data_IF_779780413426
#
_entry.id   IF_779780413426
#
_cell.length_a   1.000
_cell.length_b   1.000
_cell.length_c   1.000
_cell.angle_alpha   90.00
_cell.angle_beta   90.00
_cell.angle_gamma   90.00
#
_symmetry.space_group_name_H-M   'P 1'
#
loop_
_entity.id
_entity.type
_entity.pdbx_description
1 polymer ?
#
# COMPACT_ATOMS: atom_id res chain seq x y z
N UNK A 1 10.94 9.19 41.46
CA UNK A 1 10.03 8.40 40.39
C UNK A 1 9.17 7.98 41.10
N UNK A 2 7.87 7.39 40.87
CA UNK A 2 7.04 6.28 41.45
C UNK A 2 7.05 5.49 40.28
N UNK A 3 7.02 4.02 40.79
CA UNK A 3 7.29 2.70 40.31
C UNK A 3 5.98 2.88 39.30
N UNK A 4 6.50 2.27 37.94
CA UNK A 4 5.61 2.03 36.87
C UNK A 4 4.32 1.19 37.04
N UNK A 5 4.68 0.54 37.88
CA UNK A 5 3.63 -0.20 38.74
C UNK A 5 2.60 0.81 38.96
N UNK A 6 2.90 1.43 40.29
CA UNK A 6 2.04 1.83 40.86
C UNK A 6 1.24 2.74 39.78
N UNK A 7 1.55 3.36 39.08
CA UNK A 7 0.75 4.24 37.59
C UNK A 7 -0.09 3.30 36.93
N UNK A 8 0.69 2.41 36.43
CA UNK A 8 -0.07 1.01 36.19
C UNK A 8 -1.55 0.65 36.67
N UNK A 9 -0.92 0.14 38.09
CA UNK A 9 -2.61 0.07 39.05
C UNK A 9 -3.53 0.93 39.44
N UNK A 10 -2.99 2.31 39.24
CA UNK A 10 -3.78 3.37 39.41
C UNK A 10 -4.67 3.85 38.05
N UNK A 11 -4.11 3.98 36.81
CA UNK A 11 -4.82 3.92 35.79
C UNK A 11 -5.81 2.70 35.30
N UNK A 12 -5.92 1.45 35.68
CA UNK A 12 -6.59 0.19 35.64
C UNK A 12 -7.06 -0.23 36.80
N UNK A 13 -7.34 0.59 37.80
CA UNK A 13 -7.47 -0.02 39.10
C UNK A 13 -8.75 -0.90 39.45
N UNK A 14 -9.52 0.00 38.26
CA UNK A 14 -11.19 -0.69 38.27
C UNK A 14 -11.43 -2.12 37.78
N UNK A 15 -10.47 -2.23 36.32
CA UNK A 15 -10.15 -3.58 36.07
C UNK A 15 -9.43 -4.54 37.02
N UNK A 16 -8.65 -4.20 37.69
CA UNK A 16 -7.60 -4.76 38.49
C UNK A 16 -8.66 -5.39 39.83
N UNK A 17 -9.77 -4.47 40.53
CA UNK A 17 -10.75 -5.16 41.20
C UNK A 17 -11.39 -5.95 40.73
N UNK A 18 -12.13 -5.75 39.37
CA UNK A 18 -13.06 -6.87 38.70
C UNK A 18 -11.87 -7.95 38.76
N UNK A 19 -11.13 -7.83 38.30
CA UNK A 19 -10.29 -9.61 37.75
C UNK A 19 -9.63 -10.08 39.17
N UNK A 20 -9.07 -9.12 40.64
CA UNK A 20 -9.37 -9.79 41.78
C UNK A 20 -10.07 -10.52 41.82
N UNK A 21 -11.40 -9.62 41.75
CA UNK A 21 -12.74 -10.72 42.53
C UNK A 21 -13.41 -11.57 41.85
N UNK A 22 -13.33 -11.28 40.60
CA UNK A 22 -13.95 -12.83 39.62
C UNK A 22 -12.46 -13.81 39.85
N UNK A 23 -10.92 -13.83 40.25
CA UNK A 23 -10.31 -14.44 40.45
C UNK A 23 -10.55 -15.26 42.35
N UNK A 24 -11.11 -14.20 43.07
CA UNK A 24 -11.11 -15.10 44.18
C UNK A 24 -12.57 -15.42 44.10
N UNK A 25 -13.64 -15.24 43.39
CA UNK A 25 -15.18 -15.98 43.46
C UNK A 25 -14.63 -17.31 42.38
N UNK A 26 -13.86 -17.26 41.44
CA UNK A 26 -13.08 -18.72 40.55
C UNK A 26 -12.52 -19.75 41.38
N UNK A 27 -11.76 -19.03 42.48
CA UNK A 27 -10.62 -20.03 43.46
C UNK A 27 -11.45 -20.27 44.36
N UNK A 28 -12.28 -19.30 45.06
CA UNK A 28 -13.14 -19.62 46.33
C UNK A 28 -14.59 -20.93 46.23
N UNK A 29 -15.14 -20.62 44.81
CA UNK A 29 -16.35 -21.19 44.68
C UNK A 29 -15.68 -22.84 44.48
N UNK A 30 -14.98 -23.27 43.64
CA UNK A 30 -14.86 -25.06 43.68
C UNK A 30 -14.09 -25.62 45.11
N UNK A 31 -13.69 -24.82 45.30
CA UNK A 31 -13.15 -25.07 47.08
C UNK A 31 -14.18 -25.36 48.05
N UNK A 32 -15.24 -24.21 48.06
CA UNK A 32 -16.25 -24.30 48.92
C UNK A 32 -17.03 -25.46 48.23
N UNK A 33 -17.58 -25.50 47.40
CA UNK A 33 -17.92 -27.03 46.85
C UNK A 33 -17.29 -28.82 46.79
N UNK A 34 -16.33 -28.27 46.70
CA UNK A 34 -15.85 -29.48 47.05
C UNK A 34 -15.53 -29.83 48.72
N UNK A 35 -15.58 -28.92 49.78
CA UNK A 35 -16.00 -28.87 50.86
C UNK A 35 -17.47 -29.59 51.65
N UNK A 36 -18.15 -28.60 50.96
CA UNK A 36 -19.23 -28.99 51.04
C UNK A 36 -20.00 -30.56 50.35
N UNK A 37 -19.50 -30.92 49.26
CA UNK A 37 -20.23 -32.32 48.87
C UNK A 37 -19.64 -32.90 48.56
N UNK A 38 -17.77 -33.61 48.76
CA UNK A 38 -17.23 -34.49 48.68
C UNK A 38 -17.64 -35.37 50.20
N UNK A 39 -17.93 -36.61 50.66
CA UNK A 39 -18.13 -37.38 51.28
C UNK A 39 -16.95 -38.25 51.86
N UNK A 40 -15.91 -38.35 50.49
CA UNK A 40 -14.59 -38.93 51.55
C UNK A 40 -13.44 -38.22 50.78
N UNK A 41 -12.45 -37.98 51.92
CA UNK A 41 -11.34 -37.30 51.18
C UNK A 41 -11.55 -35.65 50.81
N UNK A 42 -12.62 -34.95 51.31
CA UNK A 42 -12.92 -33.79 51.17
C UNK A 42 -11.84 -32.69 50.61
N UNK A 43 -11.19 -33.38 51.95
CA UNK A 43 -9.37 -31.76 51.36
C UNK A 43 -8.62 -32.23 50.14
N UNK A 44 -8.14 -33.88 49.76
CA UNK A 44 -7.63 -34.30 49.00
C UNK A 44 -8.07 -33.53 47.55
N UNK A 45 -9.39 -33.49 47.27
CA UNK A 45 -10.51 -33.17 46.12
C UNK A 45 -10.29 -31.17 46.15
N UNK A 46 -10.66 -31.19 47.12
CA UNK A 46 -10.30 -29.44 47.05
C UNK A 46 -9.38 -28.96 46.95
N UNK A 47 -8.18 -29.71 47.59
CA UNK A 47 -6.57 -28.99 47.36
C UNK A 47 -6.12 -29.22 45.67
N UNK A 48 -7.05 -30.48 45.64
CA UNK A 48 -6.53 -30.77 43.67
C UNK A 48 -7.31 -29.80 42.94
N UNK A 49 -8.59 -29.24 43.14
CA UNK A 49 -9.49 -28.45 42.33
C UNK A 49 -8.46 -26.73 42.75
N UNK A 50 -8.30 -26.27 44.01
CA UNK A 50 -7.88 -25.38 43.75
C UNK A 50 -6.17 -25.32 43.32
N UNK A 51 -5.78 -26.36 43.18
CA UNK A 51 -4.20 -26.62 42.18
C UNK A 51 -4.74 -26.27 40.46
N UNK A 52 -6.03 -26.87 40.49
CA UNK A 52 -6.05 -26.59 39.26
C UNK A 52 -6.28 -25.08 38.56
N UNK A 53 -7.67 -24.65 40.07
CA UNK A 53 -7.48 -23.54 39.45
C UNK A 53 -6.55 -22.36 39.48
N UNK A 54 -5.48 -22.22 40.31
CA UNK A 54 -4.37 -21.46 40.57
C UNK A 54 -3.38 -21.92 39.10
N UNK A 55 -3.45 -22.86 38.38
CA UNK A 55 -2.57 -23.27 37.52
C UNK A 55 -3.37 -22.57 36.12
N UNK A 56 -4.90 -22.69 36.17
CA UNK A 56 -5.41 -22.12 34.83
C UNK A 56 -5.09 -20.60 35.18
N UNK A 57 -5.50 -20.15 36.29
CA UNK A 57 -5.19 -18.03 36.16
C UNK A 57 -4.45 -17.80 35.96
N UNK A 58 -3.07 -18.79 36.51
CA UNK A 58 -1.24 -18.36 36.08
C UNK A 58 -1.35 -18.42 34.29
N UNK A 59 -2.28 -19.32 33.56
CA UNK A 59 -2.34 -19.60 32.20
C UNK A 59 -2.77 -18.22 31.86
N UNK A 60 -3.74 -18.09 32.30
CA UNK A 60 -4.87 -17.13 31.72
C UNK A 60 -3.93 -15.59 32.02
N UNK A 61 -3.33 -15.24 33.00
CA UNK A 61 -2.42 -14.21 32.87
C UNK A 61 -1.22 -14.32 32.35
N UNK A 62 -0.57 -15.51 31.61
CA UNK A 62 0.51 -15.47 30.91
C UNK A 62 0.18 -15.45 29.55
N UNK A 63 -1.29 -15.16 29.17
CA UNK A 63 -1.73 -15.20 27.66
C UNK A 63 -2.43 -13.84 27.74
N UNK A 64 -2.69 -13.41 28.35
CA UNK A 64 -3.23 -11.65 28.71
C UNK A 64 -1.63 -10.72 28.39
N UNK A 65 -0.78 -11.42 29.54
CA UNK A 65 0.61 -10.50 29.21
C UNK A 65 1.47 -11.12 27.91
N UNK A 66 0.82 -11.99 27.41
CA UNK A 66 1.51 -11.83 26.23
C UNK A 66 0.86 -11.07 25.22
N UNK A 67 -0.44 -11.59 25.09
CA UNK A 67 -1.24 -10.41 23.98
C UNK A 67 -0.82 -9.31 24.14
N UNK A 68 -0.69 -8.58 25.75
CA UNK A 68 -0.09 -6.79 25.74
C UNK A 68 0.80 -6.51 25.45
N UNK A 69 2.02 -7.72 25.99
CA UNK A 69 3.65 -7.40 25.43
C UNK A 69 3.34 -7.60 24.20
N UNK A 70 3.36 -8.39 23.31
CA UNK A 70 2.75 -8.27 21.87
C UNK A 70 2.41 -7.08 21.36
N UNK A 71 0.87 -6.59 22.36
CA UNK A 71 0.57 -4.85 21.43
C UNK A 71 1.71 -3.80 21.39
N UNK A 72 2.49 -3.81 22.63
CA UNK A 72 3.48 -2.47 22.99
C UNK A 72 4.73 -3.02 22.56
N UNK A 73 5.16 -4.05 22.00
CA UNK A 73 6.08 -4.38 21.73
C UNK A 73 6.37 -4.31 20.25
N UNK A 74 5.58 -4.81 19.75
CA UNK A 74 5.24 -5.26 18.09
C UNK A 74 5.02 -3.39 17.82
N UNK A 75 4.98 -2.60 18.24
CA UNK A 75 5.49 -1.06 17.52
C UNK A 75 6.75 -1.09 18.04
N UNK A 76 6.86 -1.12 19.08
CA UNK A 76 8.88 -1.20 19.22
C UNK A 76 9.61 -1.51 18.22
N UNK A 77 9.37 -2.80 18.39
CA UNK A 77 10.03 -4.03 17.61
C UNK A 77 9.67 -3.47 15.99
N UNK A 78 8.75 -3.39 15.79
CA UNK A 78 8.42 -2.32 14.25
C UNK A 78 9.38 -1.13 14.22
N UNK A 79 9.33 -0.65 15.50
CA UNK A 79 10.52 0.55 15.22
C UNK A 79 12.02 0.06 15.33
N UNK A 80 12.07 -0.58 16.24
CA UNK A 80 13.26 -0.94 16.37
C UNK A 80 13.80 -1.64 15.10
N UNK A 81 13.34 -2.59 14.49
CA UNK A 81 13.79 -3.44 13.02
C UNK A 81 13.89 -2.17 12.00
N UNK A 82 12.75 -1.28 12.23
CA UNK A 82 12.83 -0.59 10.89
C UNK A 82 14.21 1.24 11.49
N UNK A 83 14.41 0.67 12.68
CA UNK A 83 15.90 1.58 13.29
C UNK A 83 17.01 0.94 13.59
N UNK A 84 16.65 -0.72 13.77
CA UNK A 84 18.18 -0.71 14.06
C UNK A 84 17.88 -2.56 13.24
N UNK A 85 17.22 -2.72 12.57
CA UNK A 85 17.55 -3.93 11.68
C UNK A 85 18.95 -3.45 11.11
N UNK A 86 20.18 -4.53 10.87
CA UNK A 86 21.56 -4.31 10.45
C UNK A 86 21.66 -3.78 8.86
N UNK A 87 20.39 -4.27 8.34
CA UNK A 87 20.53 -3.29 7.06
C UNK A 87 18.94 -2.12 6.54
N UNK A 88 18.91 -1.27 7.77
CA UNK A 88 18.07 -0.57 7.99
C UNK A 88 18.41 0.92 7.67
N UNK A 89 19.37 1.85 7.91
CA UNK A 89 19.84 2.69 7.43
C UNK A 89 19.94 2.58 5.71
N UNK A 90 20.29 2.15 5.20
CA UNK A 90 20.57 2.02 3.78
C UNK A 90 19.45 1.78 3.01
N UNK A 91 19.09 1.31 3.30
CA UNK A 91 17.41 1.01 2.56
C UNK A 91 16.17 1.98 2.21
N UNK A 92 16.40 2.63 1.44
CA UNK A 92 16.06 3.80 1.23
C UNK A 92 14.49 3.48 0.97
N UNK A 93 14.03 1.96 0.80
CA UNK A 93 12.44 1.85 0.74
C UNK A 93 11.55 2.19 2.09
N UNK A 94 12.72 1.73 3.48
CA UNK A 94 12.12 2.26 4.57
C UNK A 94 11.56 3.45 4.68
N UNK A 95 12.86 4.30 4.88
CA UNK A 95 12.19 5.59 4.58
C UNK A 95 11.45 6.25 3.89
N UNK A 96 11.36 5.45 3.21
CA UNK A 96 10.00 6.35 1.81
C UNK A 96 8.58 5.29 1.98
N UNK A 97 8.55 4.61 2.84
CA UNK A 97 7.25 3.82 3.27
C UNK A 97 6.56 5.18 4.04
N UNK A 98 7.31 5.59 5.41
CA UNK A 98 6.81 7.12 5.92
C UNK A 98 6.18 8.08 5.26
N UNK A 99 6.91 8.20 4.04
CA UNK A 99 6.34 9.59 3.06
C UNK A 99 5.28 8.75 2.66
N UNK A 100 4.36 9.96 2.47
CA UNK A 100 2.64 9.62 2.37
C UNK A 100 1.87 8.98 2.84
N UNK A 101 1.96 8.16 4.01
CA UNK A 101 1.56 7.11 4.15
C UNK A 101 -0.04 7.20 3.83
N UNK A 102 -0.87 8.16 4.83
CA UNK A 102 -2.29 8.35 4.12
C UNK A 102 -2.35 8.49 3.25
N UNK A 103 -1.86 8.80 2.62
CA UNK A 103 -1.99 9.49 0.99
C UNK A 103 -2.10 8.28 0.24
N UNK A 104 -0.84 7.09 0.25
CA UNK A 104 -0.65 6.28 -0.34
C UNK A 104 -1.82 4.99 -0.21
N UNK A 105 -2.49 4.89 1.25
CA UNK A 105 -3.47 4.11 2.04
C UNK A 105 -4.77 4.53 1.55
N UNK A 106 -4.75 5.26 1.08
CA UNK A 106 -6.24 5.87 0.69
C UNK A 106 -6.16 6.07 -1.10
N UNK A 107 -5.13 5.91 -1.52
CA UNK A 107 -4.88 5.36 -3.37
C UNK A 107 -5.21 4.14 -3.43
N UNK A 108 -4.82 3.32 -2.35
CA UNK A 108 -4.24 1.83 -2.21
C UNK A 108 -5.93 1.32 -2.42
N UNK A 109 -6.72 1.99 -1.61
CA UNK A 109 -8.24 1.72 -1.31
C UNK A 109 -9.15 1.88 -2.64
N UNK A 110 -8.51 3.56 -3.08
CA UNK A 110 -9.25 3.87 -4.26
C UNK A 110 -9.12 3.10 -5.46
N UNK A 111 -7.96 2.52 -5.63
CA UNK A 111 -7.80 1.54 -6.78
C UNK A 111 -8.24 0.57 -6.54
N UNK A 112 -8.43 -0.18 -5.34
CA UNK A 112 -8.86 -1.48 -5.19
C UNK A 112 -10.25 -1.55 -5.46
N UNK A 113 -11.22 -0.55 -4.80
CA UNK A 113 -12.58 -0.63 -4.70
C UNK A 113 -13.18 -0.18 -5.54
N UNK A 114 -12.60 1.08 -6.16
CA UNK A 114 -13.37 1.88 -7.41
C UNK A 114 -12.99 1.81 -9.09
N UNK A 115 -11.14 1.78 -9.08
CA UNK A 115 -10.52 2.26 -10.19
C UNK A 115 -10.30 0.89 -11.03
N UNK A 116 -10.16 -0.13 -10.38
CA UNK A 116 -10.02 -1.62 -10.66
C UNK A 116 -11.00 -2.41 -11.47
N UNK A 117 -11.69 -2.52 -10.48
CA UNK A 117 -13.06 -2.90 -10.88
C UNK A 117 -13.60 -2.38 -11.93
N UNK A 118 -13.67 -1.09 -12.18
CA UNK A 118 -14.51 -0.50 -13.07
C UNK A 118 -13.72 -0.10 -14.69
N UNK A 119 -12.29 -0.08 -14.51
CA UNK A 119 -11.67 -0.50 -15.44
C UNK A 119 -11.81 -2.14 -16.22
N UNK A 120 -11.83 -2.88 -15.33
CA UNK A 120 -12.15 -4.30 -15.73
C UNK A 120 -13.37 -4.45 -16.46
N UNK A 121 -15.19 -4.14 -15.69
CA UNK A 121 -16.13 -3.74 -16.38
C UNK A 121 -15.86 -3.08 -17.85
N UNK A 122 -15.54 -2.30 -17.57
CA UNK A 122 -15.45 -1.76 -18.96
C UNK A 122 -14.38 -1.94 -19.94
N UNK A 123 -13.48 -2.86 -19.57
CA UNK A 123 -12.79 -3.33 -20.80
C UNK A 123 -13.75 -5.14 -20.84
N UNK A 124 -14.10 -5.88 -20.00
CA UNK A 124 -15.39 -7.12 -20.45
C UNK A 124 -16.43 -6.03 -21.22
N UNK A 125 -17.27 -5.37 -21.25
CA UNK A 125 -18.12 -4.62 -21.77
C UNK A 125 -17.66 -4.19 -23.55
N UNK A 126 -16.35 -3.87 -23.41
CA UNK A 126 -15.81 -3.69 -24.82
C UNK A 126 -15.44 -5.29 -25.61
N UNK A 127 -15.04 -5.98 -24.85
CA UNK A 127 -14.90 -7.32 -25.79
C UNK A 127 -15.52 -8.80 -25.00
N UNK A 128 -16.52 -9.14 -25.52
CA UNK A 128 -17.09 -10.16 -24.95
C UNK A 128 -15.98 -11.51 -24.94
N UNK A 129 -15.44 -11.54 -25.92
CA UNK A 129 -14.51 -12.57 -26.37
C UNK A 129 -13.23 -12.89 -24.95
N UNK A 130 -13.03 -11.51 -24.15
CA UNK A 130 -12.17 -11.27 -23.25
C UNK A 130 -12.26 -12.75 -22.19
N UNK A 131 -11.19 -13.66 -22.19
CA UNK A 131 -11.34 -14.88 -21.30
C UNK A 131 -9.62 -14.56 -20.33
N UNK A 132 -9.21 -13.87 -20.58
CA UNK A 132 -7.84 -13.85 -19.47
C UNK A 132 -7.33 -12.29 -19.27
N UNK A 133 -7.47 -11.63 -18.31
CA UNK A 133 -6.84 -10.39 -17.69
C UNK A 133 -5.86 -10.67 -16.44
N UNK A 134 -4.17 -10.20 -17.23
CA UNK A 134 -3.43 -10.07 -16.78
C UNK A 134 -3.03 -8.63 -16.17
N UNK A 135 -2.71 -8.55 -14.11
CA UNK A 135 -2.61 -7.54 -14.04
C UNK A 135 -1.50 -7.53 -13.39
N UNK A 136 -0.28 -6.55 -14.04
CA UNK A 136 1.13 -6.35 -13.47
C UNK A 136 0.87 -5.18 -12.71
N UNK A 137 1.49 -5.35 -11.60
CA UNK A 137 1.71 -4.45 -10.32
C UNK A 137 3.16 -4.29 -9.90
N UNK A 138 3.64 -2.96 -10.59
CA UNK A 138 4.97 -2.85 -10.21
C UNK A 138 5.57 -2.89 -9.08
N UNK A 139 6.75 -2.86 -8.41
CA UNK A 139 7.17 -2.38 -6.99
C UNK A 139 7.59 -0.80 -6.83
N UNK A 140 7.22 -0.75 -5.64
CA UNK A 140 7.24 0.80 -4.48
C UNK A 140 7.10 1.17 -3.58
N UNK A 141 7.36 1.51 -2.67
CA UNK A 141 6.08 1.89 -1.32
C UNK A 141 4.81 2.32 -1.38
N UNK A 142 4.81 3.05 -2.50
CA UNK A 142 3.40 3.47 -3.28
C UNK A 142 2.34 2.60 -3.46
N UNK A 143 2.98 1.39 -4.02
CA UNK A 143 1.52 0.17 -4.59
C UNK A 143 1.67 -1.21 -3.39
N UNK A 144 2.80 -0.66 -2.30
CA UNK A 144 3.03 -1.48 -1.13
C UNK A 144 1.47 -2.04 -0.53
N UNK A 145 0.69 -0.66 -0.34
CA UNK A 145 -0.70 -0.59 0.41
C UNK A 145 -1.63 -1.46 -0.28
N UNK A 146 -1.61 -1.76 -1.45
CA UNK A 146 -2.38 -2.10 -2.38
C UNK A 146 -2.81 -3.83 -2.36
N UNK A 147 -1.59 -4.02 -1.71
CA UNK A 147 -1.70 -5.55 -1.94
C UNK A 147 -2.57 -6.47 -0.70
N UNK A 148 -2.66 -6.00 0.66
CA UNK A 148 -3.15 -6.07 1.59
C UNK A 148 -4.73 -5.33 1.20
N UNK A 149 -5.12 -4.68 0.92
CA UNK A 149 -6.18 -4.06 0.21
C UNK A 149 -6.91 -4.95 -0.37
N UNK A 150 -6.18 -5.56 -1.85
CA UNK A 150 -6.65 -6.27 -2.77
C UNK A 150 -6.90 -7.92 -2.10
N UNK A 151 -5.96 -8.18 -1.10
CA UNK A 151 -6.57 -9.53 -0.15
C UNK A 151 -7.75 -9.14 0.25
N UNK A 152 -8.28 -8.33 1.37
CA UNK A 152 -8.87 -8.20 2.14
C UNK A 152 -10.23 -7.75 1.42
N UNK A 153 -10.27 -7.29 -0.12
CA UNK A 153 -11.64 -6.85 -0.71
C UNK A 153 -12.09 -6.97 -1.69
N UNK A 154 -10.80 -7.69 -2.49
CA UNK A 154 -10.84 -8.60 -3.96
C UNK A 154 -10.83 -7.37 -4.62
N UNK A 155 -11.52 -8.26 -5.87
CA UNK A 155 -11.68 -7.17 -7.38
C UNK A 155 -13.03 -7.20 -7.14
N UNK A 156 -13.94 -6.50 -6.45
CA UNK A 156 -15.18 -6.25 -6.54
C UNK A 156 -16.28 -5.46 -7.90
N UNK A 157 -16.43 -6.95 -8.78
CA UNK A 157 -17.00 -6.80 -9.85
C UNK A 157 -18.37 -6.55 -10.00
N UNK A 158 -18.77 -6.70 -8.50
CA UNK A 158 -20.46 -6.98 -8.06
C UNK A 158 -20.46 -5.67 -7.94
N UNK A 159 -20.23 -4.43 -7.34
CA UNK A 159 -20.55 -3.52 -7.00
C UNK A 159 -20.82 -2.25 -8.07
N UNK A 160 -20.49 -2.61 -8.82
CA UNK A 160 -20.98 -2.07 -10.59
C UNK A 160 -22.20 -1.83 -11.30
N UNK A 161 -23.24 -0.80 -10.83
CA UNK A 161 -24.42 -0.47 -10.90
C UNK A 161 -24.68 -1.31 -12.58
N UNK A 162 -24.19 -1.84 -13.30
CA UNK A 162 -24.50 -2.85 -14.78
C UNK A 162 -25.05 -3.63 -14.72
N UNK A 163 -25.92 -4.37 -14.74
CA UNK A 163 -26.88 -5.15 -15.47
C UNK A 163 -26.45 -6.87 -15.11
N UNK A 164 -27.18 -7.95 -15.32
CA UNK A 164 -27.39 -9.18 -15.00
C UNK A 164 -25.99 -9.85 -15.66
N UNK A 165 -25.54 -9.30 -16.75
CA UNK A 165 -24.11 -10.06 -17.26
C UNK A 165 -22.79 -9.68 -16.23
N UNK A 166 -22.74 -8.68 -15.62
CA UNK A 166 -21.41 -8.85 -14.86
C UNK A 166 -21.64 -9.94 -13.93
N UNK A 167 -22.45 -10.61 -13.14
CA UNK A 167 -22.73 -11.84 -12.52
C UNK A 167 -22.46 -13.02 -13.21
N UNK A 168 -22.29 -12.93 -14.32
CA UNK A 168 -22.16 -14.02 -15.31
C UNK A 168 -20.57 -14.31 -15.84
N UNK A 169 -19.85 -12.82 -15.22
CA UNK A 169 -17.85 -12.61 -15.19
C UNK A 169 -17.54 -14.14 -14.46
N UNK A 170 -18.00 -13.77 -13.02
CA UNK A 170 -17.65 -14.78 -12.88
C UNK A 170 -17.72 -15.89 -13.19
N UNK A 171 -16.07 -16.29 -13.18
CA UNK A 171 -16.28 -18.09 -14.00
C UNK A 171 -16.17 -17.96 -15.01
N UNK A 172 -16.10 -16.70 -16.06
CA UNK A 172 -15.79 -16.89 -17.40
C UNK A 172 -14.80 -15.93 -17.85
N UNK A 173 -14.09 -15.36 -16.82
CA UNK A 173 -12.54 -14.34 -16.90
C UNK A 173 -11.87 -14.74 -16.12
N UNK A 174 -10.48 -15.42 -16.49
CA UNK A 174 -9.41 -15.40 -15.03
C UNK A 174 -8.71 -14.16 -14.91
N UNK A 175 -8.53 -14.47 -13.81
CA UNK A 175 -7.84 -12.83 -13.71
C UNK A 175 -6.32 -13.68 -13.28
N UNK A 176 -4.98 -13.11 -13.68
CA UNK A 176 -3.80 -13.33 -13.01
C UNK A 176 -3.18 -11.76 -12.56
N UNK A 177 -2.56 -11.57 -11.52
CA UNK A 177 -2.04 -10.51 -10.49
C UNK A 177 -0.37 -11.44 -11.00
N UNK A 178 0.12 -10.37 -11.39
CA UNK A 178 1.88 -10.59 -11.37
C UNK A 178 2.51 -9.56 -10.73
N UNK A 179 3.54 -10.10 -10.18
CA UNK A 179 4.45 -8.36 -9.50
C UNK A 179 5.62 -8.78 -9.42
N UNK A 180 6.49 -7.64 -9.79
CA UNK A 180 7.86 -7.74 -9.33
C UNK A 180 8.35 -6.93 -7.54
N UNK A 181 7.31 -7.15 -7.22
CA UNK A 181 7.30 -6.34 -5.66
C UNK A 181 7.39 -7.31 -4.77
N UNK A 182 8.69 -7.71 -4.27
CA UNK A 182 9.09 -8.46 -2.87
C UNK A 182 8.28 -7.81 -1.76
N UNK A 183 8.46 -6.26 -1.48
CA UNK A 183 7.89 -6.23 -0.24
C UNK A 183 5.77 -6.11 -0.04
N UNK A 184 5.80 -5.93 -1.82
CA UNK A 184 4.26 -6.58 -1.31
C UNK A 184 4.07 -7.90 -0.89
N UNK A 185 4.75 -8.79 -1.49
CA UNK A 185 4.54 -10.22 -1.38
C UNK A 185 4.40 -10.61 0.42
N UNK A 186 5.59 -10.11 0.85
CA UNK A 186 5.97 -10.08 2.26
C UNK A 186 4.10 -9.20 2.87
N UNK A 187 4.03 -7.86 2.33
CA UNK A 187 2.39 -7.49 3.37
C UNK A 187 1.79 -8.20 3.31
N UNK A 188 1.44 -9.47 2.48
CA UNK A 188 0.32 -10.29 2.28
C UNK A 188 0.48 -11.23 3.27
N UNK A 189 1.80 -11.82 3.84
CA UNK A 189 2.19 -13.05 4.42
C UNK A 189 2.14 -11.97 5.74
N UNK A 190 1.86 -10.85 6.04
CA UNK A 190 1.57 -10.16 7.49
C UNK A 190 0.38 -10.01 8.02
N UNK A 191 -0.72 -10.41 6.90
CA UNK A 191 -2.10 -10.44 7.02
C UNK A 191 -2.66 -11.68 8.09
N UNK A 192 -3.04 -11.49 9.14
CA UNK A 192 -3.79 -12.50 9.91
C UNK A 192 -4.58 -13.69 9.30
N UNK A 193 -4.00 -14.85 9.76
CA UNK A 193 -5.03 -15.73 8.99
C UNK A 193 -6.71 -16.17 9.53
N UNK A 194 -6.69 -15.29 10.79
CA UNK A 194 -7.88 -15.16 11.09
C UNK A 194 -9.25 -14.00 10.23
N UNK A 195 -8.77 -13.53 9.40
CA UNK A 195 -9.48 -12.51 8.23
C UNK A 195 -10.07 -13.34 6.95
N UNK A 196 -11.50 -12.79 7.20
CA UNK A 196 -11.94 -13.42 5.34
C UNK A 196 -11.84 -12.75 4.21
N UNK A 197 -10.40 -13.78 3.83
CA UNK A 197 -9.70 -13.12 2.64
C UNK A 197 -10.70 -13.12 1.62
N UNK A 198 -10.26 -12.44 0.42
CA UNK A 198 -11.39 -12.49 -0.91
C UNK A 198 -10.55 -12.87 -1.49
N UNK A 199 -9.46 -12.64 -1.93
CA UNK A 199 -7.81 -13.19 -2.59
C UNK A 199 -7.12 -13.66 -1.73
N UNK A 200 -6.20 -14.90 -1.90
CA UNK A 200 -5.78 -15.70 -1.13
C UNK A 200 -4.29 -15.11 -1.78
N UNK A 201 -3.10 -15.75 -1.45
CA UNK A 201 -1.25 -15.48 -1.64
C UNK A 201 -1.69 -16.04 -3.52
N UNK A 202 -2.13 -17.17 -3.30
CA UNK A 202 -2.09 -18.13 -4.82
C UNK A 202 -2.23 -17.23 -5.82
N UNK A 203 -3.36 -16.34 -5.59
CA UNK A 203 -3.29 -15.10 -7.15
C UNK A 203 -2.34 -14.09 -7.49
N UNK A 204 -1.17 -14.24 -6.47
CA UNK A 204 -0.43 -13.27 -6.81
C UNK A 204 1.24 -14.22 -7.41
N UNK A 205 1.53 -13.77 -8.03
CA UNK A 205 2.74 -14.54 -8.86
C UNK A 205 4.12 -13.43 -8.50
N UNK A 206 4.74 -13.53 -7.88
CA UNK A 206 6.10 -12.81 -7.94
C UNK A 206 7.10 -13.08 -9.59
N UNK A 207 7.33 -12.47 -10.06
CA UNK A 207 8.30 -12.63 -11.13
C UNK A 207 9.33 -12.46 -10.51
N UNK A 208 10.09 -13.42 -11.21
CA UNK A 208 11.65 -13.97 -10.55
C UNK A 208 12.65 -13.21 -11.10
N UNK A 209 13.37 -13.23 -10.83
CA UNK A 209 14.80 -11.52 -11.18
C UNK A 209 15.83 -11.35 -10.25
N UNK A 210 16.75 -10.74 -10.53
CA UNK A 210 17.64 -10.41 -9.83
C UNK A 210 16.80 -9.36 -8.77
N UNK A 211 17.34 -9.69 -7.60
CA UNK A 211 16.89 -8.11 -6.56
C UNK A 211 17.46 -7.04 -6.24
N UNK A 212 16.81 -6.13 -6.72
CA UNK A 212 16.79 -4.37 -6.59
C UNK A 212 16.74 -4.09 -5.02
N UNK A 213 17.58 -4.51 -4.32
CA UNK A 213 17.17 -4.22 -2.80
C UNK A 213 16.86 -3.13 -2.34
N UNK A 214 17.55 -1.77 -2.76
CA UNK A 214 17.12 -0.49 -2.85
C UNK A 214 15.41 -0.41 -2.69
N UNK A 215 14.51 -1.10 -3.85
CA UNK A 215 13.46 -1.15 -3.97
C UNK A 215 12.74 -2.07 -3.65
N UNK A 216 13.20 -3.08 -2.68
CA UNK A 216 12.56 -4.33 -2.82
C UNK A 216 12.01 -4.87 -4.09
N UNK A 217 12.29 -5.12 -5.34
CA UNK A 217 12.19 -5.16 -6.90
C UNK A 217 13.48 -6.56 -7.27
N UNK A 218 12.27 -7.06 -8.04
CA UNK A 218 12.70 -8.11 -8.65
C UNK A 218 13.36 -7.39 -10.19
N UNK A 219 14.18 -7.58 -10.90
CA UNK A 219 14.83 -6.84 -12.41
C UNK A 219 15.56 -7.92 -13.16
N UNK A 220 15.85 -7.32 -13.90
CA UNK A 220 17.09 -8.05 -14.84
C UNK A 220 16.52 -9.23 -15.70
N UNK A 221 17.40 -10.17 -16.54
CA UNK A 221 17.46 -10.87 -17.29
C UNK A 221 15.88 -12.05 -17.28
N UNK A 222 16.23 -12.71 -16.15
CA UNK A 222 14.97 -13.31 -15.75
C UNK A 222 13.64 -12.61 -15.64
N UNK A 223 13.51 -11.87 -15.48
CA UNK A 223 11.71 -10.99 -15.67
C UNK A 223 11.65 -10.40 -16.82
N UNK A 224 12.68 -9.95 -17.84
CA UNK A 224 12.64 -9.74 -18.80
C UNK A 224 11.76 -11.01 -19.58
N UNK A 225 12.51 -11.97 -19.58
CA UNK A 225 12.32 -13.20 -19.78
C UNK A 225 10.74 -13.72 -19.35
N UNK A 226 10.06 -13.36 -18.58
CA UNK A 226 9.02 -13.81 -17.71
C UNK A 226 8.10 -12.51 -18.77
N UNK A 227 8.45 -11.68 -18.64
CA UNK A 227 7.49 -10.38 -19.46
C UNK A 227 7.55 -11.10 -21.32
N UNK A 228 8.44 -11.20 -21.63
CA UNK A 228 8.49 -11.46 -22.84
C UNK A 228 7.47 -12.79 -23.67
N UNK A 229 7.54 -13.80 -22.32
CA UNK A 229 6.67 -14.67 -22.37
C UNK A 229 5.00 -14.41 -22.44
N UNK A 230 5.08 -13.45 -21.30
CA UNK A 230 3.85 -13.27 -21.54
C UNK A 230 3.18 -12.30 -22.80
N UNK A 231 3.83 -11.42 -23.43
CA UNK A 231 4.17 -10.63 -24.01
C UNK A 231 3.91 -11.29 -25.87
N UNK A 232 4.19 -12.60 -25.88
CA UNK A 232 4.21 -13.43 -26.71
C UNK A 232 2.41 -14.10 -26.77
N UNK A 233 2.33 -14.30 -25.71
CA UNK A 233 1.35 -15.09 -25.28
C UNK A 233 -0.10 -13.99 -25.58
N UNK A 234 -0.11 -13.06 -25.03
CA UNK A 234 -1.08 -12.04 -25.52
C UNK A 234 -1.34 -11.53 -26.84
N UNK A 235 0.13 -11.29 -27.45
CA UNK A 235 0.13 -11.37 -28.83
C UNK A 235 -0.35 -12.60 -29.97
N UNK A 236 -0.34 -13.96 -29.35
CA UNK A 236 -0.59 -15.02 -29.84
C UNK A 236 -2.32 -15.08 -29.71
N UNK A 237 -3.39 -14.32 -28.57
CA UNK A 237 -4.36 -14.28 -28.52
C UNK A 237 -4.87 -12.87 -27.81
N UNK A 238 -4.85 -11.89 -28.77
CA UNK A 238 -5.10 -10.59 -29.04
C UNK A 238 -6.69 -10.81 -28.58
N UNK A 239 -7.31 -11.24 -28.45
CA UNK A 239 -8.60 -10.70 -28.77
C UNK A 239 -9.44 -11.14 -27.12
N UNK A 240 -8.70 -12.61 -26.59
CA UNK A 240 -8.79 -12.96 -25.46
C UNK A 240 -8.40 -12.70 -24.10
N UNK A 241 -6.76 -11.94 -24.86
CA UNK A 241 -6.06 -11.94 -23.10
C UNK A 241 -6.15 -10.16 -23.27
N UNK A 242 -6.36 -9.69 -22.39
CA UNK A 242 -5.81 -8.10 -21.82
C UNK A 242 -5.19 -8.09 -20.91
N UNK A 243 -4.10 -7.53 -20.67
CA UNK A 243 -3.17 -6.71 -19.38
C UNK A 243 -3.32 -5.60 -19.49
N UNK A 244 -3.72 -4.99 -17.69
CA UNK A 244 -3.53 -3.97 -17.32
C UNK A 244 -2.10 -3.78 -16.30
N UNK A 245 -1.67 -2.61 -16.63
CA UNK A 245 -0.59 -2.18 -15.51
C UNK A 245 -1.11 -1.06 -14.56
N UNK A 246 -0.27 -1.96 -13.44
CA UNK A 246 -0.46 -0.77 -12.16
C UNK A 246 1.06 -0.29 -12.30
N UNK A 247 1.37 1.21 -12.30
CA UNK A 247 2.60 1.70 -12.25
C UNK A 247 3.33 2.09 -11.10
N UNK A 248 4.03 2.60 -10.13
CA UNK A 248 4.44 3.55 -9.83
C UNK A 248 5.54 4.29 -10.69
N UNK A 249 6.25 5.27 -9.78
CA UNK A 249 7.48 5.60 -10.09
C UNK A 249 8.06 5.98 -8.86
N UNK A 250 9.70 6.46 -8.84
CA UNK A 250 10.19 7.62 -7.94
C UNK A 250 9.70 8.67 -7.50
N UNK A 251 9.48 8.77 -8.84
CA UNK A 251 9.05 10.33 -9.78
C UNK A 251 8.36 10.20 -10.87
N UNK A 252 6.88 11.49 -11.27
CA UNK A 252 6.62 11.51 -12.41
C UNK A 252 6.86 12.98 -12.52
N UNK A 253 7.29 13.10 -13.87
CA UNK A 253 7.65 14.34 -14.32
C UNK A 253 6.29 14.50 -15.43
N UNK A 254 5.86 16.25 -14.65
CA UNK A 254 5.07 16.51 -15.81
C UNK A 254 5.35 17.79 -16.38
N UNK A 255 5.45 17.96 -17.97
CA UNK A 255 5.67 19.29 -18.28
C UNK A 255 4.93 20.57 -17.86
N UNK A 256 5.65 21.96 -18.17
CA UNK A 256 4.93 23.17 -18.05
C UNK A 256 3.02 23.04 -18.73
N UNK A 257 2.02 23.25 -18.02
CA UNK A 257 0.50 22.71 -18.22
C UNK A 257 0.26 21.41 -18.30
N UNK A 258 1.07 20.46 -17.54
CA UNK A 258 0.52 19.28 -17.40
C UNK A 258 0.36 18.06 -18.53
N UNK A 259 0.83 18.78 -19.76
CA UNK A 259 0.40 17.58 -20.86
C UNK A 259 1.13 16.48 -21.30
N UNK A 260 2.26 16.30 -20.83
CA UNK A 260 3.29 15.11 -20.97
C UNK A 260 3.43 14.49 -19.50
N UNK A 261 3.47 13.38 -19.18
CA UNK A 261 3.67 12.82 -17.61
C UNK A 261 5.05 11.90 -18.40
N UNK A 262 5.92 11.47 -17.47
CA UNK A 262 7.24 10.73 -18.05
C UNK A 262 7.48 9.63 -16.68
N UNK A 263 7.47 8.92 -17.09
CA UNK A 263 8.21 7.82 -15.37
C UNK A 263 9.95 8.08 -15.08
N UNK A 264 9.97 8.62 -13.77
CA UNK A 264 11.67 8.09 -13.62
C UNK A 264 11.80 7.32 -12.46
N UNK A 265 12.87 6.53 -12.78
CA UNK A 265 13.14 5.23 -12.41
C UNK A 265 14.96 5.42 -12.23
N UNK A 266 15.53 4.81 -11.27
CA UNK A 266 16.78 4.44 -11.22
C UNK A 266 17.24 2.99 -10.76
N UNK A 267 18.63 2.97 -10.81
CA UNK A 267 18.58 1.42 -10.57
C UNK A 267 18.94 0.61 -11.70
N UNK A 268 20.04 -0.76 -11.54
CA UNK A 268 19.91 -1.32 -13.26
C UNK A 268 18.41 -2.05 -13.07
N UNK A 269 18.46 -1.92 -14.20
CA UNK A 269 16.48 -2.93 -14.82
C UNK A 269 15.34 -1.93 -14.54
N UNK A 270 15.40 -1.22 -13.74
CA UNK A 270 14.48 -0.74 -13.32
C UNK A 270 13.55 -0.01 -14.12
N UNK A 271 14.29 1.45 -14.78
CA UNK A 271 13.60 1.63 -16.09
C UNK A 271 12.76 0.52 -16.98
N UNK A 272 13.77 -0.08 -17.57
CA UNK A 272 13.49 -1.42 -18.47
C UNK A 272 12.44 -1.87 -18.21
N UNK A 273 12.15 -2.77 -16.98
CA UNK A 273 10.98 -3.10 -16.07
C UNK A 273 9.57 -2.69 -16.86
N UNK A 274 9.72 -0.98 -16.51
CA UNK A 274 8.50 -0.25 -16.43
C UNK A 274 8.44 0.27 -17.42
N UNK A 275 9.16 0.39 -18.82
CA UNK A 275 9.68 0.75 -20.10
C UNK A 275 8.34 -0.71 -20.45
N UNK A 276 9.06 -1.60 -20.65
CA UNK A 276 8.62 -3.01 -21.06
C UNK A 276 7.13 -3.24 -20.89
N UNK A 277 6.58 -3.37 -19.24
CA UNK A 277 5.08 -3.20 -19.17
C UNK A 277 4.53 -1.99 -19.96
N UNK A 278 4.85 -0.69 -19.97
CA UNK A 278 4.13 0.66 -20.23
C UNK A 278 3.97 0.27 -21.75
N UNK A 279 4.87 -0.63 -22.77
CA UNK A 279 4.81 -0.06 -24.28
C UNK A 279 3.67 -1.50 -24.31
N UNK A 280 3.68 -2.93 -23.40
CA UNK A 280 3.20 -4.16 -24.09
C UNK A 280 1.57 -3.78 -22.93
N UNK A 281 1.21 -3.30 -22.34
CA UNK A 281 -0.29 -3.38 -21.78
C UNK A 281 -1.12 -2.53 -22.16
N UNK A 282 -2.68 -3.16 -22.43
CA UNK A 282 -3.75 -2.74 -23.00
C UNK A 282 -4.17 -1.57 -22.10
N UNK A 283 -3.97 -1.79 -20.87
CA UNK A 283 -4.44 -0.27 -19.54
C UNK A 283 -3.25 0.18 -19.21
N UNK A 284 -3.24 1.70 -18.97
CA UNK A 284 -1.30 1.30 -17.67
C UNK A 284 -2.19 2.59 -16.67
N UNK A 285 -2.05 2.29 -15.29
CA UNK A 285 -2.91 3.00 -14.20
C UNK A 285 -1.62 3.41 -13.80
N UNK A 286 -1.08 4.92 -13.70
CA UNK A 286 -0.10 5.61 -13.32
C UNK A 286 -0.70 5.68 -11.20
N UNK A 287 0.14 4.66 -10.21
CA UNK A 287 -0.14 5.22 -9.54
C UNK A 287 1.09 6.45 -8.27
N UNK A 288 0.17 7.57 -8.02
CA UNK A 288 1.45 8.46 -7.51
C UNK A 288 0.54 9.57 -6.35
N UNK A 289 1.27 9.31 -5.62
CA UNK A 289 1.07 10.64 -4.41
C UNK A 289 0.77 12.13 -5.43
N UNK A 290 0.24 13.39 -4.72
CA UNK A 290 0.22 14.40 -5.50
C UNK A 290 1.82 14.68 -5.62
N UNK A 291 2.43 14.87 -4.21
CA UNK A 291 3.94 15.24 -4.22
C UNK A 291 4.75 14.89 -4.71
N UNK A 292 4.37 13.70 -5.64
CA UNK A 292 5.43 12.90 -6.77
C UNK A 292 5.37 13.20 -7.84
N UNK A 293 4.65 14.29 -8.67
CA UNK A 293 4.55 15.05 -9.35
C UNK A 293 5.05 15.81 -9.56
N UNK A 294 6.03 16.15 -10.13
CA UNK A 294 7.18 17.30 -10.57
C UNK A 294 6.79 17.62 -11.78
N UNK A 295 6.48 19.57 -11.67
CA UNK A 295 6.25 20.10 -12.38
C UNK A 295 7.47 21.06 -13.31
N UNK A 296 7.81 19.74 -14.21
CA UNK A 296 9.29 20.42 -14.44
C UNK A 296 9.57 19.66 -16.33
N UNK A 297 10.14 20.37 -16.81
CA UNK A 297 10.10 19.90 -18.41
C UNK A 297 11.27 19.12 -18.72
N UNK A 298 12.20 18.62 -17.83
CA UNK A 298 13.44 17.44 -18.10
C UNK A 298 14.01 17.04 -17.18
N UNK A 299 14.06 15.60 -16.61
CA UNK A 299 14.85 14.75 -15.62
C UNK A 299 16.06 15.62 -15.15
N UNK A 300 16.76 16.03 -15.91
CA UNK A 300 17.89 17.14 -15.89
C UNK A 300 18.19 17.74 -14.56
N UNK A 301 16.72 19.08 -14.77
CA UNK A 301 16.69 19.61 -13.23
C UNK A 301 16.23 18.82 -12.00
N UNK A 302 15.66 18.14 -12.18
CA UNK A 302 15.96 16.90 -10.99
C UNK A 302 17.07 15.91 -10.93
N UNK A 303 17.23 15.81 -11.26
CA UNK A 303 19.45 15.40 -11.50
C UNK A 303 20.21 15.99 -10.90
N UNK A 304 19.53 17.51 -10.78
CA UNK A 304 20.79 18.67 -10.90
C UNK A 304 21.05 18.63 -9.57
N UNK A 305 19.48 19.13 -8.98
CA UNK A 305 18.98 19.04 -7.76
C UNK A 305 19.62 17.75 -6.69
N UNK A 306 19.42 16.72 -7.41
CA UNK A 306 19.63 15.34 -6.53
C UNK A 306 21.50 14.87 -6.24
N UNK A 307 21.94 15.84 -7.25
CA UNK A 307 23.46 15.61 -7.73
C UNK A 307 24.20 16.05 -5.78
N UNK A 308 23.28 16.71 -5.26
CA UNK A 308 24.20 16.99 -3.74
C UNK A 308 23.54 16.14 -2.38
N UNK A 309 22.82 15.60 -3.42
CA UNK A 309 22.50 14.20 -2.22
C UNK A 309 22.31 13.21 -2.28
N UNK A 310 22.61 12.42 -3.83
CA UNK A 310 22.58 11.15 -3.94
C UNK A 310 23.67 10.87 -5.41
N UNK A 311 24.26 10.05 -5.50
CA UNK A 311 25.17 9.51 -6.45
C UNK A 311 24.33 9.11 -7.53
N UNK A 312 23.43 8.33 -7.99
CA UNK A 312 22.20 7.80 -9.19
C UNK A 312 21.71 9.06 -9.29
N UNK A 313 21.83 9.34 -10.83
CA UNK A 313 21.44 9.73 -11.81
C UNK A 313 19.61 9.08 -12.04
N UNK A 314 18.78 9.61 -12.25
CA UNK A 314 17.17 8.80 -12.92
C UNK A 314 17.20 9.18 -14.19
N UNK A 315 16.42 8.02 -14.65
CA UNK A 315 16.49 7.96 -16.21
C UNK A 315 15.25 8.33 -16.22
N UNK A 316 14.57 9.05 -17.36
CA UNK A 316 12.97 9.45 -17.67
C UNK A 316 12.53 8.01 -18.87
N UNK A 317 11.15 8.01 -19.02
CA UNK A 317 10.64 7.37 -19.61
C UNK A 317 9.21 8.02 -20.28
N UNK A 318 9.13 8.44 -21.23
CA UNK A 318 8.20 9.66 -21.59
C UNK A 318 6.95 8.23 -22.63
N UNK A 319 5.71 8.36 -21.64
CA UNK A 319 4.51 7.74 -22.82
C UNK A 319 4.10 8.03 -24.23
N UNK A 320 4.12 7.46 -25.19
CA UNK A 320 4.01 7.45 -26.48
C UNK A 320 2.67 8.52 -26.14
N UNK A 321 2.09 9.11 -26.61
CA UNK A 321 0.74 10.10 -27.16
C UNK A 321 -0.03 9.50 -27.74
N UNK A 322 -0.07 8.22 -28.52
CA UNK A 322 -0.56 7.32 -28.99
C UNK A 322 -1.30 6.65 -28.16
N UNK A 323 -0.34 6.28 -26.97
CA UNK A 323 -1.23 5.96 -25.67
C UNK A 323 -2.41 6.54 -24.76
N UNK A 324 -2.60 7.52 -25.12
CA UNK A 324 -3.26 8.55 -24.06
C UNK A 324 -4.30 8.19 -23.31
N UNK A 325 -5.63 7.20 -24.33
CA UNK A 325 -6.48 6.82 -24.62
C UNK A 325 -6.48 5.30 -22.69
N UNK A 326 -5.44 5.10 -22.97
CA UNK A 326 -4.75 3.67 -22.43
C UNK A 326 -3.95 3.73 -21.25
N UNK A 327 -4.24 5.34 -20.86
CA UNK A 327 -2.85 5.71 -20.05
C UNK A 327 -3.96 6.59 -18.70
N UNK A 328 -3.62 6.87 -17.34
CA UNK A 328 -4.83 7.12 -16.61
C UNK A 328 -3.86 7.04 -15.36
N UNK A 329 -3.29 8.70 -15.07
CA UNK A 329 -3.36 8.71 -13.96
C UNK A 329 -3.84 9.08 -12.76
N UNK A 330 -3.52 7.98 -11.10
CA UNK A 330 -4.29 8.13 -10.11
C UNK A 330 -4.12 8.57 -9.53
N UNK A 331 -4.47 9.86 -8.79
CA UNK A 331 -3.43 10.69 -8.09
C UNK A 331 -4.95 11.20 -7.03
N UNK A 332 -4.40 11.82 -5.92
CA UNK A 332 -5.34 12.62 -5.34
C UNK A 332 -5.20 14.30 -5.73
N UNK A 333 -6.47 14.50 -4.85
CA UNK A 333 -6.60 16.06 -5.22
C UNK A 333 -6.40 16.79 -3.47
N UNK A 334 -6.04 18.36 -3.67
CA UNK A 334 -6.13 19.15 -2.54
C UNK A 334 -7.36 20.02 -2.51
N UNK A 335 -7.57 20.37 -1.66
CA UNK A 335 -8.63 21.85 -1.30
C UNK A 335 -8.08 22.62 -2.13
N UNK A 336 -8.96 23.60 -2.56
CA UNK A 336 -8.42 24.48 -3.43
C UNK A 336 -8.07 26.05 -1.90
N UNK A 337 -7.28 26.30 -1.48
CA UNK A 337 -6.40 26.64 -0.44
C UNK A 337 -5.38 27.03 -0.08
N UNK A 338 -4.98 28.40 -0.31
CA UNK A 338 -3.46 28.52 -0.62
C UNK A 338 -2.53 27.82 0.88
N UNK A 339 -3.00 27.21 1.54
CA UNK A 339 -2.30 26.49 2.62
C UNK A 339 -1.92 25.67 2.07
N UNK A 340 -2.32 24.73 1.73
CA UNK A 340 -1.85 23.58 0.89
C UNK A 340 -0.58 23.47 -0.14
N UNK A 341 0.38 23.13 -0.02
CA UNK A 341 1.78 23.80 -0.73
C UNK A 341 1.18 23.22 -2.20
N UNK A 342 0.51 21.78 -2.37
CA UNK A 342 0.54 21.36 -3.65
C UNK A 342 -0.91 22.04 -4.10
N UNK A 343 -1.89 22.67 -3.90
CA UNK A 343 -2.83 23.07 -4.39
C UNK A 343 -2.96 23.29 -6.20
N UNK A 344 -1.98 24.02 -6.36
CA UNK A 344 -1.81 25.12 -8.10
C UNK A 344 -1.88 23.37 -8.90
N UNK A 345 -0.65 22.58 -8.24
CA UNK A 345 -0.56 21.07 -9.35
C UNK A 345 -1.97 20.18 -9.33
N UNK A 346 -2.39 20.13 -7.86
CA UNK A 346 -3.55 19.24 -8.09
C UNK A 346 -4.98 20.45 -9.04
N UNK A 347 -4.99 21.75 -9.09
CA UNK A 347 -5.71 22.52 -9.63
C UNK A 347 -5.53 22.58 -11.38
N UNK A 348 -3.79 22.25 -11.47
CA UNK A 348 -3.92 21.97 -13.36
C UNK A 348 -4.21 20.63 -13.34
N UNK A 349 -3.62 19.73 -12.89
CA UNK A 349 -4.10 18.27 -13.19
C UNK A 349 -5.71 17.84 -13.27
N UNK A 350 -6.13 18.74 -12.62
CA UNK A 350 -7.67 18.60 -12.42
C UNK A 350 -8.73 18.92 -13.58
N UNK A 351 -7.79 20.15 -14.12
CA UNK A 351 -8.45 20.90 -15.18
C UNK A 351 -9.11 20.08 -16.15
N UNK A 352 -10.12 20.29 -16.79
CA UNK A 352 -10.38 19.45 -18.14
C UNK A 352 -9.42 19.98 -19.45
N UNK A 353 -8.21 18.83 -19.79
CA UNK A 353 -7.61 18.93 -21.05
C UNK A 353 -8.01 19.23 -21.85
N UNK A 354 -8.75 20.17 -22.49
CA UNK A 354 -9.52 19.66 -23.98
C UNK A 354 -8.33 19.18 -24.82
N UNK A 355 -8.17 18.09 -25.91
CA UNK A 355 -7.37 17.51 -26.90
C UNK A 355 -6.24 18.68 -27.37
N UNK A 356 -5.28 18.19 -26.24
CA UNK A 356 -4.02 19.80 -26.04
C UNK A 356 -2.69 18.77 -26.60
N UNK A 357 -2.03 19.19 -28.07
CA UNK A 357 -0.80 18.78 -28.66
C UNK A 357 0.11 18.09 -27.97
N UNK A 358 0.66 17.07 -27.87
CA UNK A 358 1.56 15.99 -26.92
C UNK A 358 1.05 15.77 -25.46
N UNK A 359 -0.92 15.76 -25.41
CA UNK A 359 -1.03 15.08 -24.15
C UNK A 359 -0.93 13.10 -24.29
N UNK A 360 -0.50 12.89 -23.25
CA UNK A 360 -0.52 11.53 -23.60
C UNK A 360 -0.88 10.74 -22.21
N UNK A 361 -1.32 11.60 -21.51
CA UNK A 361 -2.48 10.51 -20.32
C UNK A 361 -3.63 11.04 -20.41
N UNK A 362 -4.48 10.29 -19.08
CA UNK A 362 -5.75 11.25 -18.96
C UNK A 362 -5.66 11.10 -17.08
N UNK A 363 -6.12 11.88 -16.48
CA UNK A 363 -6.41 12.03 -14.90
C UNK A 363 -7.77 11.36 -14.44
N UNK A 364 -8.01 10.61 -13.87
CA UNK A 364 -9.14 9.44 -13.50
C UNK A 364 -9.49 10.42 -13.00
N UNK A 365 -11.18 10.09 -13.16
CA UNK A 365 -12.39 11.05 -12.61
C UNK A 365 -12.46 11.53 -11.31
N UNK A 366 -12.65 9.88 -10.74
CA UNK A 366 -12.49 10.08 -9.47
C UNK A 366 -11.59 10.41 -8.69
N UNK A 367 -10.90 11.34 -8.91
CA UNK A 367 -9.55 11.34 -7.74
C UNK A 367 -9.79 11.73 -6.46
N UNK A 368 -9.45 11.48 -5.15
CA UNK A 368 -10.19 11.54 -3.78
C UNK A 368 -9.25 13.02 -3.45
N UNK A 369 -10.38 13.83 -2.34
CA UNK A 369 -9.15 14.82 -1.95
C UNK A 369 -8.90 14.43 -0.93
N UNK A 370 -7.62 14.75 -0.82
CA UNK A 370 -6.57 13.99 0.51
C UNK A 370 -6.48 15.72 1.45
N UNK A 371 -6.35 15.63 2.37
CA UNK A 371 -5.99 16.57 3.01
C UNK A 371 -4.84 16.59 4.25
N UNK A 372 -3.76 16.89 3.77
CA UNK A 372 -2.67 16.47 4.46
C UNK A 372 -2.73 17.12 6.11
N UNK A 373 -3.00 16.52 7.30
CA UNK A 373 -2.65 16.51 8.61
C UNK A 373 -2.04 18.08 9.22
N UNK A 374 -1.97 18.60 10.07
CA UNK A 374 -1.45 19.58 10.15
C UNK A 374 -2.15 20.89 10.89
N UNK A 375 -1.67 21.65 11.78
CA UNK A 375 -2.37 22.90 12.66
C UNK A 375 -2.07 24.05 11.57
N UNK A 376 -0.81 23.87 11.44
CA UNK A 376 0.32 25.19 11.02
C UNK A 376 0.45 25.22 9.54
N UNK A 377 1.11 25.60 8.60
CA UNK A 377 1.59 25.84 7.54
C UNK A 377 2.29 25.02 6.95
N UNK A 378 3.65 24.73 8.01
CA UNK A 378 4.42 24.44 8.06
C UNK A 378 4.34 22.54 8.17
N UNK A 379 3.44 21.84 9.62
CA UNK A 379 3.34 21.10 9.53
C UNK A 379 2.58 20.58 8.20
N UNK A 380 1.75 21.29 7.55
CA UNK A 380 0.57 20.77 6.48
C UNK A 380 1.76 20.27 5.26
N UNK A 381 2.88 21.41 5.22
CA UNK A 381 4.11 21.23 3.77
C UNK A 381 4.74 20.54 4.20
N UNK A 382 4.98 19.85 5.11
CA UNK A 382 5.85 18.45 6.02
C UNK A 382 5.27 17.67 5.65
N UNK A 383 4.31 17.26 6.01
CA UNK A 383 3.03 16.23 4.96
C UNK A 383 3.10 16.02 3.83
N UNK A 384 2.68 17.62 3.43
CA UNK A 384 2.49 17.41 1.73
C UNK A 384 3.77 17.28 1.07
N UNK A 385 4.99 17.41 1.29
CA UNK A 385 5.98 17.48 0.67
C UNK A 385 7.00 16.76 1.56
N UNK A 386 6.85 16.07 2.02
CA UNK A 386 7.94 14.75 2.90
C UNK A 386 9.66 15.11 3.00
N UNK A 387 9.65 15.08 1.25
CA UNK A 387 11.13 15.40 0.44
C UNK A 387 12.08 16.84 1.03
N UNK A 388 12.81 16.90 2.00
CA UNK A 388 13.72 17.74 2.12
C UNK A 388 14.29 18.88 0.91
N UNK A 389 14.61 18.10 -0.15
CA UNK A 389 15.19 18.43 -1.15
C UNK A 389 14.31 18.96 -2.24
N UNK A 390 12.93 18.04 -2.49
CA UNK A 390 11.86 18.95 -3.03
C UNK A 390 11.45 20.46 -2.30
N UNK A 391 11.14 20.26 -0.99
CA UNK A 391 11.46 22.20 0.28
C UNK A 391 12.17 22.52 -0.17
N UNK A 392 12.99 22.36 -0.37
CA UNK A 392 14.15 23.33 -0.34
C UNK A 392 14.36 23.90 -1.71
N UNK A 393 14.10 23.51 -3.07
CA UNK A 393 13.39 23.67 -4.31
C UNK A 393 12.87 23.60 -5.01
N UNK A 394 11.38 24.29 -3.66
CA UNK A 394 10.01 24.20 -3.89
C UNK A 394 9.69 25.20 -5.48
N UNK A 395 10.19 26.46 -5.40
CA UNK A 395 10.18 27.35 -5.94
C UNK A 395 10.35 27.45 -7.42
N UNK A 396 11.69 26.27 -7.39
CA UNK A 396 12.21 25.89 -8.44
C UNK A 396 11.30 25.17 -9.54
N UNK A 397 11.10 23.84 -8.52
CA UNK A 397 10.55 22.81 -9.32
C UNK A 397 8.96 23.07 -9.76
N UNK A 398 8.17 24.13 -8.71
CA UNK A 398 6.60 24.24 -8.97
C UNK A 398 6.46 25.67 -9.61
N UNK A 399 7.60 26.30 -9.43
CA UNK A 399 7.28 27.89 -10.12
C UNK A 399 6.07 28.72 -9.13
N UNK A 400 6.17 28.64 -7.92
CA UNK A 400 5.11 29.49 -7.11
C UNK A 400 6.02 29.31 -5.58
N UNK A 401 5.39 30.08 -4.76
CA UNK A 401 6.08 30.05 -3.74
C UNK A 401 5.34 29.23 -2.70
N UNK A 402 5.14 28.16 -1.54
CA UNK A 402 4.30 27.99 -0.97
C UNK A 402 4.03 29.03 0.54
N UNK A 403 4.25 30.16 0.29
CA UNK A 403 4.15 31.14 1.84
C UNK A 403 2.54 32.07 0.98
#
# INVERSE_FOLDING_TARGET
>A
MRSPVIRFIRDNYVDVIFFIAEAALALGLPFLIALLFSKKDPYILGLNAFGLTVITFFIIILFNQRVVLDKKIQPIYNLLSARFGHHSYDDQYFLRTNHYTKEKELLAEQLAQHVLPKVIGDLYNKNSNLRVINIIIDSGSTLTPLFPELISEGIQLNNIRYTEDMIKMEGKVDIFIYTNSESGIDEIHRIPSIKSLKLTERHFNLIGGQPLRKYRANTGRLTQMFLDSLWKEKKENKDTVCTISIITANWFTVKRNCTEIALLARGHGHMDFKKSVCENSDIILLVAPLGKILPINNVKILNDILKKYESDTYQDYVIPCDRKNMTYLITTQRPINVLYPLYRISRELTKEIKDTEGLNYMVYKSCKLFVPQGKMHDEIFLNDVPHHYIRENFEEIYGYSPK
#
